data_IF_615233470039
#
_entry.id   IF_615233470039
#
_cell.length_a   1.000
_cell.length_b   1.000
_cell.length_c   1.000
_cell.angle_alpha   90.00
_cell.angle_beta   90.00
_cell.angle_gamma   90.00
#
_symmetry.space_group_name_H-M   'P 1'
#
loop_
_entity.id
_entity.type
_entity.pdbx_description
1 polymer ?
#
# COMPACT_ATOMS: atom_id res chain seq x y z
N UNK A 1 1.64 -0.55 -9.26
CA UNK A 1 2.62 -0.68 -7.92
C UNK A 1 2.01 -1.83 -7.99
N UNK A 2 3.22 -2.71 -6.85
CA UNK A 2 2.91 -4.56 -6.88
C UNK A 2 3.85 -4.45 -5.65
N UNK A 3 3.27 -4.73 -4.31
CA UNK A 3 3.39 -5.16 -3.17
C UNK A 3 2.06 -6.33 -2.70
N UNK A 4 2.65 -6.75 -1.88
CA UNK A 4 0.88 -8.07 -1.09
C UNK A 4 0.63 -7.08 -0.77
N UNK A 5 0.67 -6.21 -0.07
CA UNK A 5 -0.49 -5.19 0.99
C UNK A 5 -1.37 -4.19 -0.15
N UNK A 6 -0.88 -3.98 -0.86
CA UNK A 6 -1.01 -3.24 -2.01
C UNK A 6 -2.41 -3.90 -2.84
N UNK A 7 -1.91 -4.86 -2.93
CA UNK A 7 -2.88 -6.18 -4.28
C UNK A 7 -3.83 -7.10 -2.80
N UNK A 8 -4.31 -6.36 -1.88
CA UNK A 8 -5.22 -6.64 -0.74
C UNK A 8 -6.12 -5.69 -1.40
N UNK A 9 -7.60 -6.59 -0.99
CA UNK A 9 -8.83 -5.49 -0.95
C UNK A 9 -8.52 -4.68 0.39
N UNK A 10 -8.98 -3.31 -0.05
CA UNK A 10 -8.79 -2.12 1.57
C UNK A 10 -9.63 -2.73 2.41
N UNK A 11 -10.77 -3.14 2.47
CA UNK A 11 -11.39 -4.58 3.70
C UNK A 11 -10.74 -5.31 4.55
N UNK A 12 -9.57 -5.87 3.68
CA UNK A 12 -8.49 -6.53 4.11
C UNK A 12 -7.37 -5.63 4.96
N UNK A 13 -7.00 -4.44 4.59
CA UNK A 13 -6.01 -4.16 5.61
C UNK A 13 -6.62 -2.65 6.07
N UNK A 14 -6.57 -2.88 7.27
CA UNK A 14 -6.79 -2.48 9.11
C UNK A 14 -5.81 -1.13 8.88
N UNK A 15 -4.71 -1.42 9.23
CA UNK A 15 -3.74 -0.23 9.27
C UNK A 15 -2.34 -0.47 7.93
N UNK A 16 -2.82 0.37 6.79
CA UNK A 16 -2.14 0.51 5.76
C UNK A 16 -0.79 1.64 5.83
N UNK A 17 0.47 1.36 4.89
CA UNK A 17 1.16 2.25 4.68
C UNK A 17 0.37 3.69 4.32
N UNK A 18 1.25 4.58 4.23
CA UNK A 18 0.83 6.15 3.76
C UNK A 18 0.86 5.64 2.43
N UNK A 19 1.15 5.15 1.65
CA UNK A 19 1.21 4.94 0.10
C UNK A 19 0.02 3.98 -0.37
N UNK A 20 -0.43 2.66 0.41
CA UNK A 20 -1.72 2.31 0.18
C UNK A 20 -2.39 2.93 0.46
N UNK A 21 -2.94 3.89 1.16
CA UNK A 21 -4.28 4.60 1.42
C UNK A 21 -4.43 5.76 0.73
N UNK A 22 -3.15 6.23 -0.03
CA UNK A 22 -3.21 7.89 -0.69
C UNK A 22 -3.08 7.40 -2.41
N UNK A 23 -2.73 5.95 -3.04
CA UNK A 23 -2.24 5.96 -4.38
C UNK A 23 -3.84 5.51 -5.27
N UNK A 24 -3.71 6.13 -6.40
CA UNK A 24 -4.82 6.06 -7.31
C UNK A 24 -4.46 4.42 -8.05
N UNK A 25 -5.64 3.41 -7.76
CA UNK A 25 -5.53 2.29 -7.88
C UNK A 25 -5.85 1.86 -9.28
N UNK A 26 -6.75 2.59 -10.18
CA UNK A 26 -7.47 2.43 -11.46
C UNK A 26 -7.34 3.73 -12.53
N UNK A 27 -6.27 3.15 -13.62
CA UNK A 27 -6.09 3.84 -14.41
C UNK A 27 -6.08 2.74 -16.02
N UNK A 28 -7.18 3.13 -17.03
CA UNK A 28 -7.21 2.88 -18.48
C UNK A 28 -6.20 2.39 -18.77
N UNK A 29 -5.75 1.31 -19.17
CA UNK A 29 -4.53 0.65 -20.31
C UNK A 29 -4.50 -0.39 -20.68
N UNK A 30 -3.43 -0.99 -21.42
CA UNK A 30 -3.22 -1.86 -21.52
C UNK A 30 -1.74 -3.27 -21.20
N UNK A 31 -2.04 -4.24 -20.70
CA UNK A 31 -1.52 -5.55 -19.81
C UNK A 31 -1.00 -6.41 -21.02
N UNK A 32 0.43 -6.85 -21.15
CA UNK A 32 0.97 -7.61 -21.49
C UNK A 32 1.71 -8.69 -20.30
N UNK A 33 1.10 -10.24 -19.93
CA UNK A 33 1.48 -10.63 -19.07
C UNK A 33 2.44 -12.19 -19.94
N UNK A 34 3.56 -11.92 -19.39
CA UNK A 34 4.72 -13.36 -19.47
C UNK A 34 4.79 -14.39 -18.51
N UNK A 35 4.43 -15.33 -18.78
CA UNK A 35 4.24 -16.47 -17.41
C UNK A 35 5.10 -17.80 -17.48
N UNK A 36 6.39 -18.21 -16.74
CA UNK A 36 7.49 -19.12 -17.07
C UNK A 36 8.08 -19.62 -15.49
N UNK A 37 8.03 -20.95 -15.48
CA UNK A 37 8.97 -21.33 -14.09
C UNK A 37 7.85 -20.52 -12.97
N UNK A 38 7.18 -20.57 -12.67
CA UNK A 38 6.40 -20.05 -11.15
C UNK A 38 6.55 -18.25 -11.14
N UNK A 39 6.27 -17.57 -12.36
CA UNK A 39 6.93 -16.13 -12.41
C UNK A 39 6.07 -15.74 -13.48
N UNK A 40 5.67 -14.58 -13.31
CA UNK A 40 4.57 -13.87 -14.12
C UNK A 40 5.59 -12.52 -14.47
N UNK A 41 5.91 -11.85 -15.39
CA UNK A 41 6.24 -10.36 -15.97
C UNK A 41 4.85 -10.33 -16.26
N UNK A 42 4.28 -8.80 -16.13
CA UNK A 42 3.61 -7.95 -16.30
C UNK A 42 4.16 -6.71 -16.45
N UNK A 43 3.71 -5.98 -18.09
CA UNK A 43 4.19 -4.87 -18.45
C UNK A 43 3.18 -4.26 -19.04
N UNK A 44 2.45 -3.20 -18.68
CA UNK A 44 1.58 -2.38 -18.43
C UNK A 44 2.21 -0.34 -18.75
N UNK A 45 0.66 -0.15 -20.37
CA UNK A 45 0.86 0.87 -20.29
C UNK A 45 -0.43 1.78 -19.94
N UNK A 46 -0.29 2.40 -19.26
CA UNK A 46 -1.66 3.65 -18.52
C UNK A 46 -1.68 4.58 -19.11
N UNK A 47 -2.98 5.64 -19.71
CA UNK A 47 -3.03 6.53 -19.14
C UNK A 47 -2.57 7.14 -17.80
N UNK A 48 -2.07 8.43 -17.18
CA UNK A 48 -1.05 8.77 -16.10
C UNK A 48 -2.10 9.97 -15.74
N UNK A 49 -3.51 10.37 -15.82
CA UNK A 49 -3.89 11.59 -15.61
C UNK A 49 -4.22 12.14 -14.04
N UNK A 50 -3.77 11.29 -13.19
CA UNK A 50 -3.98 11.40 -11.98
C UNK A 50 -3.25 12.71 -11.28
N UNK A 51 -3.51 13.70 -10.46
CA UNK A 51 -3.54 14.84 -9.82
C UNK A 51 -1.84 14.41 -9.16
N UNK A 52 -1.66 13.53 -8.81
CA UNK A 52 -0.17 12.40 -8.25
C UNK A 52 0.75 12.63 -8.75
N UNK A 53 0.28 12.55 -10.14
CA UNK A 53 1.69 11.85 -11.21
C UNK A 53 1.43 13.10 -12.41
N UNK A 54 0.49 13.56 -12.66
CA UNK A 54 0.81 14.65 -13.90
C UNK A 54 0.15 15.77 -13.91
N UNK A 55 1.21 17.12 -14.33
CA UNK A 55 0.33 18.26 -14.15
C UNK A 55 -0.54 18.33 -14.86
N UNK A 56 -1.35 19.28 -14.00
CA UNK A 56 -2.78 19.81 -14.87
C UNK A 56 -2.85 20.13 -16.24
N UNK A 57 -1.72 20.60 -16.83
CA UNK A 57 -1.80 20.81 -18.21
C UNK A 57 -1.08 19.93 -19.14
N UNK A 58 -1.15 18.89 -18.78
CA UNK A 58 -0.61 17.72 -18.82
C UNK A 58 -0.91 16.32 -19.03
N UNK A 59 -2.28 16.47 -17.56
CA UNK A 59 -3.05 15.16 -17.23
C UNK A 59 -3.74 14.22 -18.50
N UNK A 60 -4.53 15.25 -19.49
CA UNK A 60 -4.84 14.96 -21.02
C UNK A 60 -3.81 14.10 -21.81
N UNK A 61 -2.53 13.82 -21.55
CA UNK A 61 -1.83 13.28 -22.48
C UNK A 61 -0.58 12.82 -22.12
N UNK A 62 -0.51 12.68 -20.66
CA UNK A 62 0.45 11.33 -19.77
C UNK A 62 0.01 10.30 -19.87
N UNK A 63 0.73 10.01 -19.60
CA UNK A 63 1.28 8.06 -20.03
C UNK A 63 2.20 7.69 -18.96
N UNK A 64 1.85 6.27 -18.26
CA UNK A 64 2.52 5.54 -17.21
C UNK A 64 2.65 4.30 -18.10
N UNK A 65 4.37 4.07 -17.37
CA UNK A 65 4.54 2.99 -18.10
C UNK A 65 4.81 1.72 -16.38
N UNK A 66 4.41 0.35 -16.64
CA UNK A 66 4.70 -0.18 -15.15
C UNK A 66 5.12 -1.87 -15.50
N UNK A 67 6.17 -2.30 -14.48
CA UNK A 67 6.45 -3.41 -15.21
C UNK A 67 6.22 -4.20 -13.39
N UNK A 68 5.26 -5.27 -13.46
CA UNK A 68 5.50 -6.44 -12.50
C UNK A 68 6.34 -7.46 -12.30
N UNK A 69 7.01 -7.73 -11.36
CA UNK A 69 7.76 -9.36 -11.62
C UNK A 69 6.98 -9.81 -10.16
N UNK A 70 5.71 -11.12 -10.65
CA UNK A 70 5.69 -12.02 -9.81
C UNK A 70 6.31 -13.67 -9.66
N UNK A 71 6.43 -13.21 -8.23
CA UNK A 71 7.20 -14.99 -8.23
C UNK A 71 6.57 -15.78 -7.34
N UNK A 72 6.02 -16.58 -7.48
CA UNK A 72 6.19 -18.00 -6.61
C UNK A 72 7.55 -19.27 -7.01
N UNK A 73 8.00 -19.04 -6.02
CA UNK A 73 9.04 -20.15 -5.36
C UNK A 73 8.64 -21.36 -4.27
N UNK A 74 9.32 -22.35 -4.55
CA UNK A 74 9.25 -23.65 -3.99
C UNK A 74 7.68 -24.02 -3.69
N UNK A 75 7.00 -23.79 -4.40
CA UNK A 75 5.41 -24.67 -4.42
C UNK A 75 4.76 -23.37 -3.18
N UNK A 76 4.97 -21.87 -3.69
CA UNK A 76 4.39 -20.96 -2.79
C UNK A 76 4.35 -20.99 -1.57
N UNK A 77 5.83 -21.27 -0.77
CA UNK A 77 6.49 -21.16 0.15
C UNK A 77 6.99 -20.00 0.15
N UNK A 78 7.71 -19.22 -0.88
CA UNK A 78 8.26 -17.91 -0.94
C UNK A 78 7.27 -17.64 -2.01
N UNK A 79 6.80 -16.26 -1.91
CA UNK A 79 6.48 -15.33 -3.01
C UNK A 79 7.17 -14.21 -3.10
N UNK A 80 7.34 -13.63 -4.11
CA UNK A 80 7.81 -12.15 -4.41
C UNK A 80 6.68 -11.81 -5.12
N UNK A 81 7.30 -10.14 -5.49
CA UNK A 81 5.86 -9.07 -6.32
C UNK A 81 6.98 -7.65 -6.17
N UNK A 82 7.52 -7.83 -7.06
CA UNK A 82 8.49 -6.55 -7.83
C UNK A 82 7.41 -5.66 -8.73
N UNK A 83 8.22 -4.34 -8.25
CA UNK A 83 7.47 -3.59 -9.62
C UNK A 83 8.05 -2.64 -9.60
N UNK A 84 8.57 -1.56 -10.76
CA UNK A 84 8.85 0.06 -10.97
C UNK A 84 7.34 0.16 -11.99
N UNK A 85 7.41 1.47 -11.57
CA UNK A 85 6.91 2.23 -12.75
C UNK A 85 6.92 3.74 -12.79
N UNK A 86 6.99 3.92 -13.88
CA UNK A 86 7.45 5.44 -14.41
C UNK A 86 6.30 5.93 -15.30
N UNK A 87 5.96 7.11 -14.47
CA UNK A 87 4.62 8.15 -14.78
C UNK A 87 5.09 9.24 -15.20
N UNK A 88 4.32 10.02 -16.53
CA UNK A 88 5.24 11.20 -16.80
C UNK A 88 4.09 12.21 -16.30
N UNK A 89 5.46 13.35 -16.13
CA UNK A 89 4.28 14.35 -14.93
C UNK A 89 3.97 15.79 -16.02
N UNK A 90 4.98 16.00 -16.97
CA UNK A 90 5.58 16.69 -17.84
C UNK A 90 5.74 16.01 -19.09
N UNK A 91 6.21 17.12 -19.98
CA UNK A 91 6.99 16.71 -21.10
C UNK A 91 8.28 15.98 -20.94
N UNK A 92 8.89 16.40 -20.29
CA UNK A 92 10.13 16.39 -19.36
C UNK A 92 10.48 15.89 -18.13
N UNK A 93 9.70 15.60 -17.76
CA UNK A 93 9.90 15.00 -15.58
C UNK A 93 8.64 14.13 -15.80
N UNK A 94 9.37 12.75 -15.08
CA UNK A 94 8.62 11.55 -14.72
C UNK A 94 8.57 11.32 -13.40
N UNK A 95 8.11 10.63 -12.33
CA UNK A 95 7.78 9.81 -11.32
C UNK A 95 8.22 8.83 -11.46
N UNK A 96 9.00 8.29 -10.57
CA UNK A 96 8.82 7.05 -10.45
C UNK A 96 8.79 6.58 -9.33
N UNK A 97 8.26 5.05 -9.03
CA UNK A 97 8.37 4.13 -7.69
C UNK A 97 8.94 2.89 -8.20
N UNK A 98 9.35 2.59 -7.00
CA UNK A 98 9.85 1.29 -7.10
C UNK A 98 8.97 0.93 -6.14
N UNK A 99 8.67 -0.87 -5.69
CA UNK A 99 7.90 -1.61 -4.39
C UNK A 99 8.41 -2.75 -4.65
N UNK A 100 8.70 -3.43 -3.25
CA UNK A 100 9.04 -4.99 -3.43
C UNK A 100 8.01 -5.37 -2.47
N UNK A 101 7.75 -6.28 -2.03
CA UNK A 101 7.03 -7.60 -1.29
C UNK A 101 7.43 -9.11 -1.15
N UNK A 102 7.78 -9.52 -0.37
CA UNK A 102 8.50 -10.71 -0.14
C UNK A 102 7.13 -11.05 1.06
N UNK A 103 6.64 -12.46 0.55
CA UNK A 103 5.25 -13.40 1.67
C UNK A 103 6.43 -14.53 1.77
N UNK A 104 6.26 -14.83 2.95
CA UNK A 104 6.91 -16.48 3.69
C UNK A 104 5.49 -17.43 3.64
N UNK A 105 5.26 -18.40 3.46
CA UNK A 105 3.97 -19.51 3.64
C UNK A 105 4.15 -20.70 4.33
N UNK A 106 4.25 -20.79 5.42
CA UNK A 106 4.87 -22.01 5.98
C UNK A 106 3.39 -23.00 7.01
N UNK A 107 2.89 -23.67 6.01
CA UNK A 107 1.61 -24.46 7.08
C UNK A 107 0.34 -23.21 7.13
N UNK A 108 0.43 -23.11 8.90
CA UNK A 108 -0.68 -22.37 9.29
C UNK A 108 -0.01 -20.63 9.41
N UNK A 109 1.52 -20.87 9.16
CA UNK A 109 2.11 -19.49 9.30
C UNK A 109 2.25 -18.16 7.91
N UNK A 110 1.75 -17.30 7.53
CA UNK A 110 2.32 -16.58 6.92
C UNK A 110 3.06 -15.08 7.35
N UNK A 111 4.43 -14.91 7.04
CA UNK A 111 4.48 -13.52 6.78
C UNK A 111 5.18 -12.55 5.88
N UNK A 112 5.20 -11.49 5.78
CA UNK A 112 4.86 -10.70 5.08
C UNK A 112 5.98 -9.21 5.06
N UNK A 113 6.96 -8.89 4.11
CA UNK A 113 7.69 -7.47 4.36
C UNK A 113 7.49 -6.94 2.69
N UNK A 114 7.17 -5.59 2.75
CA UNK A 114 6.59 -5.13 2.04
C UNK A 114 6.99 -3.58 1.94
N UNK A 115 8.30 -3.04 0.70
CA UNK A 115 8.49 -1.55 0.72
C UNK A 115 8.12 -0.90 -0.35
N UNK A 116 8.60 0.48 -0.31
CA UNK A 116 7.75 1.31 -1.06
C UNK A 116 8.20 2.55 -1.17
N UNK A 117 9.18 3.29 -2.24
CA UNK A 117 9.84 4.09 -2.59
C UNK A 117 9.66 5.05 -3.64
N UNK A 118 9.09 5.90 -3.64
CA UNK A 118 8.73 7.03 -5.13
C UNK A 118 8.22 8.13 -4.77
N UNK A 119 7.93 8.97 -5.89
CA UNK A 119 8.34 10.51 -6.34
C UNK A 119 6.53 10.50 -6.67
N UNK A 120 5.62 11.43 -5.88
CA UNK A 120 4.54 12.10 -6.43
C UNK A 120 4.52 13.47 -5.98
N UNK A 121 3.43 14.08 -6.56
CA UNK A 121 2.82 15.49 -6.26
C UNK A 121 1.53 15.11 -5.04
N UNK A 122 1.67 15.65 -4.01
CA UNK A 122 0.78 15.50 -2.48
C UNK A 122 0.26 16.64 -2.08
N UNK A 123 -0.88 17.16 -1.74
CA UNK A 123 -1.54 17.69 -0.56
C UNK A 123 -1.51 17.26 0.53
N UNK A 124 -0.41 17.48 1.86
CA UNK A 124 -0.18 16.96 3.01
C UNK A 124 -0.80 18.35 4.06
N UNK A 125 -1.11 19.08 3.52
CA UNK A 125 -1.94 20.43 4.38
C UNK A 125 -2.58 19.89 5.77
N UNK A 126 -3.56 19.20 5.50
CA UNK A 126 -4.58 18.41 6.51
C UNK A 126 -3.48 18.10 7.77
N UNK A 127 -2.41 17.04 7.11
CA UNK A 127 -1.97 15.96 8.28
C UNK A 127 -0.87 17.34 8.70
N UNK A 128 -0.04 18.46 8.12
CA UNK A 128 0.52 19.48 9.07
C UNK A 128 -0.93 20.47 9.80
N UNK A 129 -1.43 20.41 9.73
CA UNK A 129 -2.86 21.26 10.05
C UNK A 129 -2.31 22.39 9.34
N UNK A 130 -2.15 22.61 8.15
CA UNK A 130 -1.92 24.10 7.50
C UNK A 130 -3.48 24.42 6.82
N UNK A 131 -3.71 25.51 6.37
CA UNK A 131 -4.71 25.26 5.49
C UNK A 131 -4.33 25.01 4.58
N UNK A 132 -5.52 24.79 2.87
CA UNK A 132 -5.44 23.96 2.23
C UNK A 132 -4.10 24.61 1.25
N UNK A 133 -3.21 24.07 1.00
CA UNK A 133 -2.12 24.07 0.39
C UNK A 133 -1.52 23.20 -1.12
N UNK A 134 -0.78 24.43 -1.85
CA UNK A 134 -0.59 23.84 -3.07
C UNK A 134 -0.57 22.33 -2.97
N UNK A 135 -0.54 21.09 -4.07
CA UNK A 135 -0.07 19.91 -3.64
C UNK A 135 1.53 20.00 -4.25
N UNK A 136 2.82 19.09 -3.39
CA UNK A 136 4.10 19.64 -3.26
C UNK A 136 4.69 18.51 -3.52
N UNK A 137 5.76 18.37 -4.53
CA UNK A 137 6.80 17.35 -4.80
C UNK A 137 7.35 17.14 -3.99
N UNK A 138 6.74 15.43 -3.87
CA UNK A 138 7.29 14.87 -2.45
C UNK A 138 8.12 13.39 -2.69
N UNK A 139 8.85 12.60 -1.91
CA UNK A 139 9.48 11.47 -2.10
C UNK A 139 8.80 10.49 -1.08
N UNK A 140 8.09 9.44 -0.86
CA UNK A 140 7.56 8.72 -0.03
C UNK A 140 8.45 7.56 0.32
N UNK A 141 8.70 7.33 1.23
CA UNK A 141 9.17 5.85 1.91
C UNK A 141 8.08 4.97 2.90
N UNK A 142 8.09 4.15 2.56
CA UNK A 142 7.30 3.07 3.34
C UNK A 142 7.15 1.70 3.32
N UNK A 143 7.59 1.11 4.71
CA UNK A 143 7.42 -0.32 5.01
C UNK A 143 6.23 -0.98 5.54
N UNK A 144 6.36 -2.51 5.61
CA UNK A 144 5.49 -2.86 6.09
C UNK A 144 5.96 -4.28 6.45
N UNK A 145 5.64 -4.92 7.83
CA UNK A 145 5.94 -5.99 8.39
C UNK A 145 4.35 -6.63 9.04
N UNK A 146 4.32 -7.46 8.35
CA UNK A 146 2.59 -8.62 8.68
C UNK A 146 3.50 -10.07 8.99
N UNK A 147 2.60 -10.50 10.18
CA UNK A 147 2.55 -12.16 10.36
C UNK A 147 1.03 -12.08 11.24
N UNK A 148 0.66 -13.30 10.24
CA UNK A 148 -0.27 -13.81 10.61
C UNK A 148 -0.26 -15.43 10.81
N UNK A 149 -0.98 -16.09 11.76
CA UNK A 149 -1.07 -17.73 12.07
C UNK A 149 -2.37 -18.08 11.82
N UNK A 150 -3.20 -19.32 11.26
CA UNK A 150 -4.20 -19.90 11.00
C UNK A 150 -4.21 -20.74 11.97
N UNK A 151 -5.00 -21.10 12.47
CA UNK A 151 -5.27 -22.68 13.73
C UNK A 151 -6.69 -22.51 13.80
N UNK A 152 -7.28 -23.51 13.65
CA UNK A 152 -8.50 -23.81 13.51
C UNK A 152 -9.74 -23.21 12.48
N UNK A 153 -10.44 -22.26 13.59
CA UNK A 153 -11.27 -20.95 12.93
C UNK A 153 -11.10 -19.55 13.48
N UNK A 154 -9.44 -19.74 14.14
CA UNK A 154 -8.77 -18.46 14.44
C UNK A 154 -8.46 -17.92 13.26
N UNK A 155 -7.85 -16.54 13.22
CA UNK A 155 -6.55 -16.09 12.88
C UNK A 155 -6.43 -14.71 13.34
N UNK A 156 -5.30 -14.98 14.33
CA UNK A 156 -5.13 -13.69 14.36
C UNK A 156 -3.47 -13.46 13.86
N UNK A 157 -3.59 -11.95 13.83
CA UNK A 157 -2.30 -11.32 13.08
C UNK A 157 -1.46 -10.20 13.77
N UNK A 158 -0.49 -9.68 13.50
CA UNK A 158 0.07 -8.25 13.88
C UNK A 158 0.76 -8.04 12.74
N UNK A 159 0.61 -6.47 12.79
CA UNK A 159 0.98 -5.99 10.89
C UNK A 159 1.76 -4.36 12.13
N UNK A 160 2.82 -4.02 11.63
CA UNK A 160 3.47 -2.98 11.93
C UNK A 160 3.89 -2.43 10.76
N UNK A 161 3.77 -1.13 10.49
CA UNK A 161 4.26 0.11 9.22
C UNK A 161 5.12 1.10 9.50
N UNK A 162 5.55 1.34 8.75
CA UNK A 162 6.57 2.95 8.56
C UNK A 162 6.40 3.58 7.32
N UNK A 163 6.34 4.95 7.21
CA UNK A 163 6.21 5.25 6.09
C UNK A 163 6.90 7.12 6.62
N UNK A 164 8.11 7.30 5.59
CA UNK A 164 8.21 9.04 5.91
C UNK A 164 7.94 9.49 4.78
N UNK A 165 7.63 10.90 4.51
CA UNK A 165 7.23 11.86 3.38
C UNK A 165 8.76 13.12 3.54
N UNK A 166 9.52 13.10 2.28
CA UNK A 166 10.86 13.96 1.92
C UNK A 166 9.82 14.86 1.06
N UNK A 167 9.78 15.94 1.90
CA UNK A 167 9.46 17.40 0.66
C UNK A 167 10.33 17.95 -0.14
N UNK A 168 10.52 17.74 -1.35
CA UNK A 168 11.87 17.76 -2.43
C UNK A 168 12.13 19.37 -2.59
N UNK A 169 10.94 20.32 -2.15
CA UNK A 169 11.14 21.67 -2.10
C UNK A 169 11.59 22.15 -0.88
N UNK A 170 11.54 21.70 0.22
CA UNK A 170 11.66 21.98 1.47
C UNK A 170 13.47 21.47 1.48
N UNK A 171 13.82 19.87 0.71
CA UNK A 171 15.34 19.36 0.43
C UNK A 171 15.48 18.56 1.92
N UNK A 172 13.96 17.88 2.74
CA UNK A 172 13.92 17.57 3.86
C UNK A 172 12.77 16.86 4.41
N UNK A 173 12.90 15.73 5.15
CA UNK A 173 11.99 15.03 5.62
C UNK A 173 10.69 15.82 6.30
N UNK A 174 9.94 16.19 5.79
CA UNK A 174 8.46 16.95 6.76
C UNK A 174 7.65 16.06 7.83
N UNK A 175 7.65 14.59 7.76
CA UNK A 175 6.89 14.05 8.97
C UNK A 175 7.41 11.96 8.45
N UNK A 176 7.38 11.68 9.43
CA UNK A 176 7.40 9.69 9.76
C UNK A 176 5.82 9.54 10.13
N UNK A 177 5.55 8.62 10.13
CA UNK A 177 4.33 7.79 10.33
C UNK A 177 4.68 6.52 10.97
N UNK A 178 4.83 5.78 11.84
CA UNK A 178 4.86 4.31 12.66
C UNK A 178 3.57 3.99 12.75
N UNK A 179 3.37 2.43 12.89
CA UNK A 179 1.91 2.22 13.71
C UNK A 179 2.51 0.83 13.54
N UNK A 180 1.50 0.65 14.48
CA UNK A 180 1.32 -1.34 14.76
C UNK A 180 -0.26 -1.60 14.64
N UNK A 181 -0.90 -2.96 14.80
CA UNK A 181 -1.94 -3.13 14.73
C UNK A 181 -1.75 -4.72 14.54
N UNK A 182 -2.95 -5.09 15.83
CA UNK A 182 -3.65 -6.56 16.04
C UNK A 182 -4.59 -6.45 16.15
N UNK A 183 -5.10 -7.75 15.40
CA UNK A 183 -6.10 -8.22 15.01
C UNK A 183 -6.51 -9.66 15.23
N UNK A 184 -7.62 -10.09 15.62
CA UNK A 184 -7.95 -11.36 15.75
C UNK A 184 -9.32 -11.51 15.09
N UNK A 185 -9.50 -12.70 13.89
CA UNK A 185 -10.59 -12.94 13.04
C UNK A 185 -11.36 -14.47 13.04
N UNK A 186 -12.33 -14.90 13.38
CA UNK A 186 -12.90 -15.95 13.15
C UNK A 186 -14.03 -16.21 12.49
N UNK A 187 -13.76 -17.50 11.78
CA UNK A 187 -14.48 -17.87 11.02
C UNK A 187 -15.24 -19.49 11.00
N UNK A 188 -16.57 -18.74 11.36
CA UNK A 188 -17.55 -20.01 12.31
C UNK A 188 -17.97 -20.81 11.55
N UNK A 189 -18.09 -20.63 10.08
CA UNK A 189 -18.56 -21.97 9.25
C UNK A 189 -17.32 -22.37 8.30
N UNK A 190 -18.15 -23.28 7.80
CA UNK A 190 -17.40 -24.05 6.79
C UNK A 190 -18.11 -24.32 5.22
N UNK A 191 -19.66 -24.14 5.77
CA UNK A 191 -20.23 -24.04 4.70
C UNK A 191 -19.91 -23.34 3.41
N UNK A 192 -20.02 -23.46 2.25
CA UNK A 192 -19.44 -23.03 1.18
C UNK A 192 -20.19 -21.79 0.84
N UNK A 193 -20.93 -21.62 1.36
CA UNK A 193 -21.84 -20.23 1.13
C UNK A 193 -21.45 -19.44 2.03
N UNK A 194 -20.91 -19.18 2.98
CA UNK A 194 -20.80 -18.83 4.34
C UNK A 194 -19.51 -18.61 4.89
N UNK A 195 -18.27 -19.62 4.42
CA UNK A 195 -17.25 -20.09 4.48
C UNK A 195 -15.86 -18.41 5.12
N UNK A 196 -16.42 -17.75 4.00
CA UNK A 196 -15.75 -16.39 4.07
C UNK A 196 -16.72 -15.07 4.47
N UNK A 197 -17.24 -15.71 5.60
CA UNK A 197 -17.84 -15.03 6.94
C UNK A 197 -17.30 -14.85 7.48
N UNK A 198 -16.58 -13.62 8.32
CA UNK A 198 -15.33 -13.92 9.56
C UNK A 198 -16.46 -12.84 10.27
N UNK A 199 -16.16 -12.96 11.88
CA UNK A 199 -16.22 -11.78 12.74
C UNK A 199 -14.69 -11.62 13.37
N UNK A 200 -14.45 -9.98 13.13
CA UNK A 200 -12.84 -9.51 13.72
C UNK A 200 -13.11 -8.66 14.21
N UNK A 201 -11.87 -8.33 15.45
CA UNK A 201 -11.53 -7.58 16.28
C UNK A 201 -10.18 -6.86 16.38
N UNK A 202 -9.64 -5.86 15.76
CA UNK A 202 -8.55 -5.09 15.81
C UNK A 202 -8.52 -3.93 16.86
N UNK A 203 -7.19 -3.54 17.15
CA UNK A 203 -6.30 -2.31 17.63
C UNK A 203 -5.57 -1.64 16.79
N UNK A 204 -5.61 -0.65 16.63
CA UNK A 204 -4.52 0.22 16.24
C UNK A 204 -3.69 1.24 16.46
N UNK A 205 -2.79 1.25 16.35
CA UNK A 205 -2.40 2.59 17.08
C UNK A 205 -0.58 3.17 15.86
N UNK A 206 -1.11 4.54 15.61
CA UNK A 206 -0.19 5.36 14.78
C UNK A 206 0.70 6.29 16.03
N UNK A 207 1.70 6.88 15.38
CA UNK A 207 2.03 7.70 15.54
C UNK A 207 2.72 8.67 14.70
N UNK A 208 2.34 10.06 14.16
CA UNK A 208 2.89 10.88 13.44
C UNK A 208 4.15 11.75 13.93
N UNK A 209 5.75 11.46 13.60
CA UNK A 209 6.09 12.93 13.95
C UNK A 209 6.79 13.38 12.85
N UNK A 210 6.49 14.89 13.72
CA UNK A 210 6.76 16.24 12.53
C UNK A 210 8.26 16.12 12.56
N UNK A 211 8.34 17.01 11.39
CA UNK A 211 10.36 16.76 11.28
C UNK A 211 10.66 18.25 10.41
N UNK A 212 11.84 18.63 10.34
CA UNK A 212 11.96 19.50 9.05
C UNK A 212 11.49 20.95 9.63
N UNK A 213 10.90 21.29 8.83
CA UNK A 213 10.04 22.50 8.90
C UNK A 213 8.70 22.35 10.28
N UNK A 214 8.53 21.38 10.50
CA UNK A 214 7.23 21.13 11.04
C UNK A 214 7.70 20.49 12.72
N UNK A 215 9.01 20.59 12.55
CA UNK A 215 9.55 19.83 13.96
C UNK A 215 9.16 20.56 15.36
N UNK A 216 8.75 21.88 15.21
CA UNK A 216 7.99 22.19 16.40
C UNK A 216 6.85 21.90 16.84
N UNK A 217 6.36 20.92 15.95
CA UNK A 217 4.69 20.49 15.78
C UNK A 217 4.79 19.33 17.01
N UNK A 218 3.61 19.09 17.74
CA UNK A 218 3.74 18.05 18.96
C UNK A 218 3.34 16.65 17.81
N UNK A 219 3.90 15.57 18.37
CA UNK A 219 3.66 14.52 17.61
C UNK A 219 2.10 13.91 17.40
N UNK A 220 1.59 13.31 16.88
CA UNK A 220 -0.24 13.05 16.57
C UNK A 220 0.40 11.42 16.92
N UNK A 221 -0.48 10.97 18.10
CA UNK A 221 -0.89 9.46 18.70
C UNK A 221 -2.38 9.34 18.43
N UNK A 222 -2.46 8.16 17.02
CA UNK A 222 -3.98 7.62 16.98
C UNK A 222 -4.14 6.36 17.44
N UNK A 223 -5.62 6.48 18.25
CA UNK A 223 -5.33 4.86 18.42
C UNK A 223 -6.85 5.05 17.70
N UNK A 224 -6.80 3.35 17.01
CA UNK A 224 -8.56 3.52 16.60
C UNK A 224 -8.74 1.47 17.04
N UNK A 225 -9.88 1.55 17.72
CA UNK A 225 -10.60 0.04 17.75
C UNK A 225 -11.88 0.03 16.73
N UNK A 226 -11.70 -1.17 16.23
CA UNK A 226 -12.46 -1.98 15.12
C UNK A 226 -12.79 -2.90 15.74
N UNK A 227 -14.02 -3.32 16.09
CA UNK A 227 -15.14 -4.81 15.70
C UNK A 227 -16.05 -4.87 14.26
N UNK A 228 -15.91 -5.88 14.06
CA UNK A 228 -17.24 -5.84 13.01
C UNK A 228 -17.38 -7.57 12.19
N UNK A 229 -18.34 -7.77 11.42
CA UNK A 229 -18.18 -9.01 10.66
C UNK A 229 -18.01 -8.64 8.88
N UNK A 230 -17.20 -9.33 8.12
CA UNK A 230 -17.31 -9.20 6.58
C UNK A 230 -17.91 -10.23 5.88
N UNK A 231 -18.17 -10.40 4.76
CA UNK A 231 -18.98 -11.28 4.27
C UNK A 231 -18.27 -10.90 2.69
N UNK A 232 -17.26 -11.67 2.38
CA UNK A 232 -17.44 -11.92 0.55
C UNK A 232 -18.40 -12.72 0.45
N UNK A 233 -19.45 -12.69 -0.23
CA UNK A 233 -19.78 -13.76 -1.41
C UNK A 233 -19.85 -13.64 -2.84
N UNK A 234 -20.08 -14.48 -3.71
CA UNK A 234 -20.50 -14.40 -4.70
C UNK A 234 -21.80 -14.62 -5.62
N UNK A 235 -22.21 -13.60 -6.01
CA UNK A 235 -23.92 -13.16 -6.76
C UNK A 235 -23.33 -14.30 -8.15
N UNK A 236 -24.04 -15.67 -8.18
CA UNK A 236 -24.23 -15.77 -9.94
C UNK A 236 -25.14 -15.43 -10.49
#
# INVERSE_FOLDING_TARGET
>A
LGTFEFNYSGADVYLGTMVNNDFDTYQLGVDAAWTFGGQTLHFQVVNSDSEQFAATDYQSKAFGGAILWEGDLFQGVLKTRWGYSAFQHTKTKFYQWLTAGVQLNLGGFKAELDYYLGDRTMDYSTTVGLAAADPRYVHDHAASLSVEHTFGKWRPFVKAVWSERYDKDFGSAVYATSGIQTVAEYYPFRREALKDLRFHAAWMYSRTDFRGPYAGMASRNDHTFLAGMRWLFKVK
#
